data_IF_277083112075
#
_entry.id   IF_277083112075
#
_cell.length_a   1.000
_cell.length_b   1.000
_cell.length_c   1.000
_cell.angle_alpha   90.00
_cell.angle_beta   90.00
_cell.angle_gamma   90.00
#
_symmetry.space_group_name_H-M   'P 1'
#
loop_
_entity.id
_entity.type
_entity.pdbx_description
1 polymer ?
#
# COMPACT_ATOMS: atom_id res chain seq x y z
N UNK A 1 4.33 -70.39 20.35
CA UNK A 1 5.19 -69.32 20.39
C UNK A 1 4.64 -68.22 20.22
N UNK A 2 4.39 -67.30 20.82
CA UNK A 2 4.10 -65.68 20.60
C UNK A 2 4.89 -64.90 20.10
N UNK A 3 5.26 -64.25 18.81
CA UNK A 3 5.75 -63.39 18.77
C UNK A 3 4.68 -61.96 18.25
N UNK A 4 4.61 -61.30 18.68
CA UNK A 4 3.82 -60.16 18.48
C UNK A 4 5.09 -58.77 18.66
N UNK A 5 5.12 -58.30 16.96
CA UNK A 5 5.69 -57.28 16.49
C UNK A 5 5.23 -56.05 17.73
N UNK A 6 5.93 -55.45 17.64
CA UNK A 6 5.34 -54.05 18.94
C UNK A 6 5.01 -53.02 17.50
N UNK A 7 3.77 -52.51 17.57
CA UNK A 7 3.14 -51.75 17.36
C UNK A 7 4.23 -50.24 17.62
N UNK A 8 4.76 -49.66 16.03
CA UNK A 8 5.76 -48.51 16.51
C UNK A 8 4.69 -47.87 15.22
N UNK A 9 3.63 -47.35 14.93
CA UNK A 9 3.03 -46.12 14.36
C UNK A 9 3.90 -44.88 14.81
N UNK A 10 5.11 -44.70 13.65
CA UNK A 10 5.43 -43.69 13.45
C UNK A 10 3.98 -42.26 12.92
N UNK A 11 3.33 -41.94 13.60
CA UNK A 11 2.82 -40.85 13.75
C UNK A 11 3.65 -39.85 13.16
N UNK A 12 3.16 -39.66 11.53
CA UNK A 12 4.11 -38.43 10.85
C UNK A 12 3.33 -37.06 11.79
N UNK A 13 4.62 -36.71 12.26
CA UNK A 13 5.08 -36.13 13.14
C UNK A 13 5.05 -34.69 11.64
N UNK A 14 4.41 -33.52 11.17
CA UNK A 14 4.02 -32.66 10.07
C UNK A 14 5.59 -32.23 10.45
N UNK A 15 6.77 -33.10 9.75
CA UNK A 15 8.45 -32.04 10.15
C UNK A 15 8.47 -30.71 9.53
N UNK A 16 7.85 -30.03 8.57
CA UNK A 16 7.96 -29.41 8.18
C UNK A 16 7.22 -28.02 9.11
N UNK A 17 5.94 -28.11 9.90
CA UNK A 17 5.06 -27.31 11.06
C UNK A 17 6.13 -26.73 11.62
N UNK A 18 7.40 -26.97 12.39
CA UNK A 18 8.29 -26.06 13.34
C UNK A 18 8.89 -25.32 12.08
N UNK A 19 9.69 -25.30 10.45
CA UNK A 19 10.28 -24.94 9.75
C UNK A 19 9.23 -23.57 9.28
N UNK A 20 7.81 -23.95 8.94
CA UNK A 20 6.85 -23.23 9.07
C UNK A 20 6.54 -21.98 10.15
N UNK A 21 6.55 -22.34 11.14
CA UNK A 21 6.57 -21.65 12.27
C UNK A 21 7.58 -20.50 12.67
N UNK A 22 9.08 -21.43 12.73
CA UNK A 22 10.15 -20.29 12.35
C UNK A 22 9.93 -19.33 11.06
N UNK A 23 9.44 -19.82 9.88
CA UNK A 23 9.48 -18.42 8.83
C UNK A 23 8.65 -17.20 9.18
N UNK A 24 7.48 -17.80 9.94
CA UNK A 24 6.23 -16.89 10.46
C UNK A 24 7.25 -16.03 11.60
N UNK A 25 7.75 -16.20 12.61
CA UNK A 25 8.89 -15.92 13.64
C UNK A 25 9.81 -14.96 12.84
N UNK A 26 10.18 -15.12 11.71
CA UNK A 26 11.68 -14.69 11.05
C UNK A 26 10.47 -13.49 10.47
N UNK A 27 9.35 -13.74 10.22
CA UNK A 27 8.44 -12.52 9.34
C UNK A 27 8.42 -11.29 10.07
N UNK A 28 7.82 -11.99 11.51
CA UNK A 28 7.48 -10.80 12.75
C UNK A 28 8.82 -10.29 13.08
N UNK A 29 10.14 -10.75 13.04
CA UNK A 29 11.74 -10.09 13.02
C UNK A 29 11.63 -9.26 12.34
N UNK A 30 11.01 -9.28 10.24
CA UNK A 30 11.55 -8.49 9.61
C UNK A 30 13.04 -9.26 8.94
N UNK A 31 13.52 -10.16 8.96
CA UNK A 31 14.20 -10.77 8.74
C UNK A 31 13.80 -11.57 7.58
N UNK A 32 13.41 -11.08 6.44
CA UNK A 32 12.78 -11.53 5.37
C UNK A 32 13.59 -12.47 4.34
N UNK A 33 14.93 -12.25 4.21
CA UNK A 33 15.45 -13.18 3.74
C UNK A 33 15.42 -14.48 4.38
N UNK A 34 15.91 -14.68 5.73
CA UNK A 34 16.07 -15.67 6.45
C UNK A 34 14.54 -16.57 5.97
N UNK A 35 13.38 -15.75 6.17
CA UNK A 35 12.05 -16.20 6.28
C UNK A 35 12.19 -16.99 4.78
N UNK A 36 12.68 -16.20 3.84
CA UNK A 36 12.13 -16.40 2.32
C UNK A 36 13.17 -18.38 2.35
N UNK A 37 14.03 -18.59 2.89
CA UNK A 37 15.11 -19.69 2.91
C UNK A 37 14.27 -20.68 3.55
N UNK A 38 13.44 -20.53 4.65
CA UNK A 38 12.73 -20.85 5.55
C UNK A 38 11.47 -21.70 5.16
N UNK A 39 11.07 -21.06 4.38
CA UNK A 39 9.85 -21.00 3.47
C UNK A 39 9.93 -22.13 2.53
N UNK A 40 10.95 -21.69 1.69
CA UNK A 40 11.77 -22.61 0.95
C UNK A 40 12.11 -23.65 0.87
N UNK A 41 12.39 -24.47 2.47
CA UNK A 41 12.52 -25.68 3.02
C UNK A 41 11.34 -26.35 2.85
N UNK A 42 10.50 -25.75 3.72
CA UNK A 42 9.04 -26.24 3.32
C UNK A 42 8.57 -26.88 2.15
N UNK A 43 8.39 -25.68 1.21
CA UNK A 43 8.38 -25.92 -0.48
C UNK A 43 9.25 -27.23 -0.97
N UNK A 44 10.59 -27.30 -0.66
CA UNK A 44 11.25 -28.20 -1.41
C UNK A 44 10.26 -29.62 -0.61
N UNK A 45 10.14 -29.80 0.49
CA UNK A 45 9.69 -31.20 1.08
C UNK A 45 8.11 -30.99 0.64
N UNK A 46 7.05 -30.02 0.51
CA UNK A 46 6.09 -29.66 -0.11
C UNK A 46 5.43 -28.55 -1.09
N UNK A 47 5.74 -29.25 -2.12
CA UNK A 47 5.52 -28.06 -3.01
C UNK A 47 4.11 -27.01 -3.67
N UNK A 48 3.46 -27.87 -3.35
CA UNK A 48 2.16 -28.00 -3.22
C UNK A 48 1.57 -26.94 -2.04
N UNK A 49 2.20 -26.46 -0.68
CA UNK A 49 1.46 -25.75 0.01
C UNK A 49 1.41 -24.23 -0.05
N UNK A 50 0.26 -23.82 -0.38
CA UNK A 50 -0.20 -22.62 -0.67
C UNK A 50 0.30 -21.62 0.68
N UNK A 51 -0.05 -21.26 1.69
CA UNK A 51 0.64 -20.71 2.48
C UNK A 51 1.95 -20.75 2.76
N UNK A 52 2.69 -22.10 2.55
CA UNK A 52 4.16 -21.16 2.39
C UNK A 52 4.74 -20.62 1.30
N UNK A 53 3.79 -20.91 -0.03
CA UNK A 53 3.86 -19.69 -1.16
C UNK A 53 3.86 -18.17 -1.06
N UNK A 54 2.92 -18.28 -0.74
CA UNK A 54 2.11 -17.20 -0.15
C UNK A 54 3.25 -16.39 1.03
N UNK A 55 3.49 -16.87 2.51
CA UNK A 55 4.22 -16.13 3.50
C UNK A 55 6.04 -16.21 2.85
N UNK A 56 6.32 -16.88 1.54
CA UNK A 56 7.39 -16.28 1.18
C UNK A 56 7.16 -15.65 -0.24
N UNK A 57 6.92 -15.36 -0.84
CA UNK A 57 5.63 -14.23 -1.69
C UNK A 57 5.74 -13.08 -0.76
N UNK A 58 5.29 -12.76 0.51
CA UNK A 58 5.57 -11.62 1.15
C UNK A 58 6.66 -11.41 1.53
N UNK A 59 7.87 -12.41 1.86
CA UNK A 59 8.89 -12.20 1.95
C UNK A 59 10.01 -11.44 1.09
N UNK A 60 9.60 -12.24 -0.07
CA UNK A 60 10.38 -11.71 -1.17
C UNK A 60 9.79 -10.43 -1.50
N UNK A 61 8.45 -9.99 -1.52
CA UNK A 61 7.70 -8.48 -1.57
C UNK A 61 8.53 -7.74 -0.49
N UNK A 62 8.88 -7.82 0.27
CA UNK A 62 9.74 -6.91 1.54
C UNK A 62 10.70 -6.47 1.10
N UNK A 63 11.49 -7.53 0.67
CA UNK A 63 12.95 -7.27 0.35
C UNK A 63 12.78 -6.76 -1.39
N UNK A 64 11.53 -6.39 -2.15
CA UNK A 64 11.22 -5.67 -3.10
C UNK A 64 11.38 -6.28 -4.26
N UNK A 65 11.58 -7.72 -4.17
CA UNK A 65 11.58 -8.46 -5.48
C UNK A 65 10.36 -9.12 -5.87
N UNK A 66 9.36 -8.09 -6.67
CA UNK A 66 8.51 -8.32 -6.83
C UNK A 66 7.95 -9.37 -8.06
N UNK A 67 9.01 -10.06 -9.26
CA UNK A 67 8.98 -10.84 -9.58
C UNK A 67 8.90 -12.47 -8.59
N UNK A 68 9.91 -12.61 -8.09
CA UNK A 68 9.64 -13.89 -7.02
C UNK A 68 8.44 -13.89 -6.78
N UNK A 69 7.99 -12.64 -5.73
CA UNK A 69 6.56 -12.39 -4.83
C UNK A 69 5.26 -12.48 -6.13
N UNK A 70 5.09 -12.30 -6.93
CA UNK A 70 4.11 -12.73 -8.20
C UNK A 70 4.47 -14.20 -8.20
N UNK A 71 5.38 -14.85 -8.55
CA UNK A 71 5.35 -16.14 -9.45
C UNK A 71 4.89 -17.10 -7.89
N UNK A 72 5.25 -16.62 -6.67
CA UNK A 72 4.89 -17.42 -5.22
C UNK A 72 2.95 -17.29 -4.98
N UNK A 73 2.70 -15.82 -4.93
CA UNK A 73 1.39 -15.53 -5.54
C UNK A 73 0.23 -16.11 -6.30
N UNK A 74 0.88 -16.35 -7.64
CA UNK A 74 0.39 -17.05 -8.76
C UNK A 74 -0.26 -18.44 -8.19
N UNK A 75 1.07 -18.85 -7.76
CA UNK A 75 0.91 -20.55 -7.28
C UNK A 75 0.25 -20.24 -6.12
N UNK A 76 -0.20 -19.53 -4.94
CA UNK A 76 -1.09 -19.28 -4.13
C UNK A 76 -2.44 -19.23 -3.94
N UNK A 77 -2.50 -18.62 -5.23
CA UNK A 77 -4.12 -18.12 -5.56
C UNK A 77 -4.49 -19.56 -6.50
N UNK A 78 -3.76 -20.12 -7.15
CA UNK A 78 -3.96 -21.40 -7.96
C UNK A 78 -4.49 -22.91 -7.01
N UNK A 79 -3.88 -22.73 -6.01
CA UNK A 79 -3.89 -23.86 -5.56
C UNK A 79 -4.85 -23.48 -4.04
N UNK A 80 -4.65 -21.98 -3.88
CA UNK A 80 -6.41 -22.10 -2.95
C UNK A 80 -7.13 -20.60 -3.35
N UNK A 81 -7.90 -20.57 -4.17
CA UNK A 81 -8.64 -19.44 -5.05
C UNK A 81 -9.98 -19.23 -4.01
N UNK A 82 -9.79 -19.71 -3.02
CA UNK A 82 -10.92 -19.51 -2.04
C UNK A 82 -10.39 -17.85 -1.22
N UNK A 83 -8.94 -17.77 -1.04
CA UNK A 83 -8.11 -17.53 0.43
C UNK A 83 -8.26 -15.76 -0.15
N UNK A 84 -9.01 -14.83 0.11
CA UNK A 84 -9.34 -13.57 -0.58
C UNK A 84 -7.45 -12.85 -0.14
N UNK A 85 -7.01 -13.13 0.83
CA UNK A 85 -5.95 -12.04 1.29
C UNK A 85 -4.85 -12.63 0.46
N UNK A 86 -4.59 -13.71 -0.20
CA UNK A 86 -3.77 -14.24 -1.05
C UNK A 86 -4.15 -12.90 -2.71
N UNK A 87 -5.13 -12.75 -2.74
CA UNK A 87 -5.66 -12.23 -4.31
C UNK A 87 -5.35 -10.31 -3.76
N UNK A 88 -5.35 -9.70 -2.36
CA UNK A 88 -5.32 -8.45 -1.94
C UNK A 88 -3.66 -8.45 -2.04
N UNK A 89 -3.11 -9.62 -1.63
CA UNK A 89 -1.29 -9.19 -1.67
C UNK A 89 -0.73 -9.18 -3.15
N UNK A 90 -1.38 -10.10 -3.77
CA UNK A 90 -0.94 -10.38 -5.27
C UNK A 90 -1.06 -8.87 -6.06
N UNK A 91 -2.44 -8.11 -5.63
CA UNK A 91 -2.87 -6.78 -6.02
C UNK A 91 -1.48 -5.72 -5.54
N UNK A 92 -1.14 -5.84 -4.41
CA UNK A 92 -0.45 -4.76 -3.56
C UNK A 92 0.70 -5.04 -4.79
N UNK A 93 1.80 -6.17 -5.20
CA UNK A 93 2.70 -6.49 -6.09
C UNK A 93 2.21 -5.83 -7.25
N UNK A 94 0.91 -6.10 -8.03
CA UNK A 94 0.73 -5.26 -9.51
C UNK A 94 0.48 -3.67 -9.32
N UNK A 95 -0.16 -3.56 -8.36
CA UNK A 95 0.03 -1.93 -8.10
C UNK A 95 1.73 -0.85 -7.69
N UNK A 96 2.39 -1.67 -7.44
CA UNK A 96 4.20 -1.26 -7.65
C UNK A 96 4.77 -1.64 -8.38
N UNK A 97 4.24 -2.20 -9.86
CA UNK A 97 4.58 -3.02 -11.40
C UNK A 97 3.68 -1.97 -11.68
N UNK A 98 2.93 -0.88 -11.48
CA UNK A 98 1.94 -0.40 -12.58
C UNK A 98 0.73 -0.78 -13.29
N UNK A 99 0.58 -1.96 -12.70
CA UNK A 99 -0.45 -2.92 -13.37
C UNK A 99 -1.54 -2.38 -12.82
N UNK A 100 -2.70 -1.56 -13.25
CA UNK A 100 -3.78 -0.96 -12.32
C UNK A 100 -4.79 -2.06 -12.92
N UNK A 101 -4.55 -2.39 -13.92
CA UNK A 101 -5.86 -3.53 -14.49
C UNK A 101 -5.48 -4.56 -13.35
N UNK A 102 -4.41 -5.00 -13.47
CA UNK A 102 -4.80 -6.71 -12.41
C UNK A 102 -4.55 -6.26 -11.40
N UNK A 103 -4.00 -5.29 -10.70
CA UNK A 103 -4.38 -5.01 -9.40
C UNK A 103 -5.53 -4.90 -8.54
N UNK A 104 -6.60 -3.78 -9.57
CA UNK A 104 -8.33 -3.93 -9.12
C UNK A 104 -8.68 -5.40 -9.78
N UNK A 105 -8.44 -6.02 -10.43
CA UNK A 105 -9.13 -7.67 -10.91
C UNK A 105 -8.63 -7.96 -10.23
N UNK A 106 -7.98 -7.99 -9.27
CA UNK A 106 -7.26 -8.82 -8.21
C UNK A 106 -8.29 -8.60 -6.52
N UNK A 107 -8.47 -7.01 -6.48
CA UNK A 107 -8.75 -6.70 -5.15
C UNK A 107 -10.78 -6.61 -5.10
N UNK A 108 -10.73 -6.61 -6.88
CA UNK A 108 -12.33 -7.14 -6.99
C UNK A 108 -12.47 -8.91 -6.42
N UNK A 109 -11.61 -9.62 -6.72
CA UNK A 109 -12.01 -10.81 -6.47
C UNK A 109 -11.98 -10.90 -5.29
N UNK A 110 -11.08 -10.33 -4.11
CA UNK A 110 -10.79 -10.65 -2.99
C UNK A 110 -12.01 -9.71 -1.65
N UNK A 111 -12.51 -8.66 -2.91
CA UNK A 111 -13.53 -8.29 -2.14
C UNK A 111 -15.00 -8.99 -2.80
N UNK A 112 -14.73 -10.15 -3.60
CA UNK A 112 -16.45 -11.00 -3.90
C UNK A 112 -16.12 -11.86 -2.86
N UNK A 113 -14.84 -12.35 -2.36
CA UNK A 113 -14.53 -13.65 -1.29
C UNK A 113 -15.23 -13.12 0.26
N UNK A 114 -14.89 -11.98 0.22
CA UNK A 114 -14.59 -11.11 1.97
C UNK A 114 -16.11 -9.98 1.62
N UNK A 115 -17.05 -10.26 1.04
CA UNK A 115 -17.57 -8.91 0.94
C UNK A 115 -18.19 -8.20 2.22
N UNK A 116 -17.77 -8.61 3.41
CA UNK A 116 -18.08 -7.42 4.88
C UNK A 116 -16.75 -7.71 5.27
N UNK A 117 -15.95 -7.25 4.60
CA UNK A 117 -14.59 -6.91 5.45
C UNK A 117 -14.12 -5.29 5.23
N UNK A 118 -14.17 -4.45 5.76
CA UNK A 118 -13.41 -3.06 5.38
C UNK A 118 -13.03 -3.30 4.80
N UNK A 119 -11.39 -3.90 4.68
CA UNK A 119 -10.04 -3.33 4.59
C UNK A 119 -10.34 -3.86 2.86
N UNK A 120 -11.21 -4.97 2.31
CA UNK A 120 -11.39 -5.17 0.98
C UNK A 120 -11.36 -3.63 -0.36
N UNK A 121 -12.41 -2.88 0.78
CA UNK A 121 -12.86 -2.05 -0.07
C UNK A 121 -11.81 -0.91 0.30
N UNK A 122 -11.29 -0.87 1.50
CA UNK A 122 -10.29 0.27 1.42
C UNK A 122 -9.01 0.23 0.74
N UNK A 123 -8.62 -0.89 0.47
CA UNK A 123 -7.79 -1.51 -0.28
C UNK A 123 -7.84 -1.11 -1.56
N UNK A 124 -8.90 -1.51 -2.16
CA UNK A 124 -9.63 -1.04 -3.26
C UNK A 124 -9.39 0.30 -3.70
N UNK A 125 -10.42 1.16 -3.15
CA UNK A 125 -10.32 2.94 -2.94
C UNK A 125 -8.83 2.75 -2.87
N UNK A 126 -8.31 2.67 -2.29
CA UNK A 126 -6.98 3.55 -2.56
C UNK A 126 -6.01 3.00 -3.51
N UNK A 127 -6.08 2.07 -4.54
CA UNK A 127 -5.85 2.13 -6.08
C UNK A 127 -6.26 2.47 -6.71
N UNK A 128 -7.93 2.78 -6.96
CA UNK A 128 -8.52 3.38 -7.73
C UNK A 128 -8.34 4.83 -8.03
N UNK A 129 -8.00 5.20 -6.49
CA UNK A 129 -7.32 6.51 -6.59
C UNK A 129 -5.92 7.01 -7.10
N UNK A 130 -5.44 6.17 -6.26
CA UNK A 130 -3.46 6.27 -7.19
C UNK A 130 -3.90 6.21 -8.53
N UNK A 131 -4.65 5.46 -9.69
CA UNK A 131 -5.10 5.71 -11.14
C UNK A 131 -6.08 6.31 -11.44
N UNK A 132 -6.36 7.34 -10.18
CA UNK A 132 -7.12 7.94 -11.14
C UNK A 132 -8.83 8.50 -10.82
N UNK A 133 -9.41 7.00 -10.51
CA UNK A 133 -11.03 6.64 -10.22
C UNK A 133 -11.11 7.40 -9.10
N UNK A 134 -11.47 8.88 -8.82
CA UNK A 134 -11.33 9.26 -7.67
C UNK A 134 -12.99 8.79 -6.73
N UNK A 135 -13.80 8.95 -7.80
CA UNK A 135 -15.24 8.98 -7.85
C UNK A 135 -15.60 7.21 -7.56
N UNK A 136 -14.94 6.07 -7.75
CA UNK A 136 -15.24 4.69 -7.63
C UNK A 136 -14.07 4.67 -6.23
N UNK A 137 -13.16 5.64 -5.85
CA UNK A 137 -12.49 5.32 -4.78
C UNK A 137 -13.43 6.24 -3.26
N UNK A 138 -14.16 6.99 -3.95
CA UNK A 138 -14.91 7.57 -2.54
C UNK A 138 -16.18 6.90 -2.43
N UNK A 139 -16.90 5.88 -3.25
CA UNK A 139 -18.06 5.52 -2.92
C UNK A 139 -17.13 3.97 -1.98
N UNK A 140 -16.00 3.23 -2.43
CA UNK A 140 -15.52 2.69 -1.64
C UNK A 140 -15.06 2.67 -0.30
N UNK A 141 -14.54 4.11 -0.06
CA UNK A 141 -14.14 4.10 1.05
C UNK A 141 -15.32 4.58 2.38
N UNK A 142 -16.76 5.33 1.31
CA UNK A 142 -17.69 5.58 1.92
C UNK A 142 -18.46 3.88 2.67
N UNK A 143 -18.49 2.87 1.51
CA UNK A 143 -18.84 1.96 2.03
C UNK A 143 -17.82 0.89 3.43
N UNK A 144 -16.52 0.95 2.79
CA UNK A 144 -15.94 0.57 4.15
C UNK A 144 -15.85 1.22 5.61
N UNK A 145 -16.61 2.57 5.60
CA UNK A 145 -17.31 3.33 6.63
C UNK A 145 -18.07 2.73 7.52
N UNK A 146 -18.77 2.42 6.24
CA UNK A 146 -20.78 1.90 6.57
C UNK A 146 -19.90 0.49 7.65
N UNK A 147 -19.19 -0.77 6.74
CA UNK A 147 -18.95 -1.52 7.88
C UNK A 147 -17.74 -1.93 8.89
N UNK A 148 -17.13 -0.51 8.95
CA UNK A 148 -16.05 0.08 9.95
C UNK A 148 -16.45 1.41 10.64
N UNK A 149 -17.38 2.20 11.45
CA UNK A 149 -17.56 3.48 11.13
C UNK A 149 -15.72 4.21 12.45
N UNK A 150 -14.93 3.22 12.79
CA UNK A 150 -14.34 3.71 13.95
C UNK A 150 -12.99 3.65 13.33
N UNK A 151 -12.57 3.14 11.44
CA UNK A 151 -11.63 3.30 10.91
C UNK A 151 -11.31 4.73 10.09
N UNK A 152 -10.10 5.12 11.21
CA UNK A 152 -9.74 6.86 11.08
C UNK A 152 -9.27 6.79 10.00
N UNK A 153 -8.34 5.67 9.58
CA UNK A 153 -7.35 5.45 7.81
C UNK A 153 -8.61 5.96 6.77
N UNK A 154 -9.28 5.28 6.77
CA UNK A 154 -10.53 5.34 6.01
C UNK A 154 -11.50 6.70 5.62
N UNK A 155 -11.97 7.17 7.03
CA UNK A 155 -12.29 8.42 6.80
C UNK A 155 -11.04 9.27 6.67
N UNK A 156 -9.98 9.63 6.83
CA UNK A 156 -8.62 10.60 6.73
C UNK A 156 -8.71 10.81 5.06
N UNK A 157 -8.82 9.24 4.67
CA UNK A 157 -8.62 9.14 2.75
C UNK A 157 -9.74 9.78 2.55
N UNK A 158 -11.04 9.10 2.76
CA UNK A 158 -12.12 10.09 2.23
C UNK A 158 -12.12 11.26 2.34
N UNK A 159 -11.54 12.18 3.25
CA UNK A 159 -11.40 13.43 3.42
C UNK A 159 -10.71 14.17 2.48
N UNK A 160 -9.65 13.36 2.21
CA UNK A 160 -8.20 13.76 1.10
C UNK A 160 -8.96 13.97 -0.19
N UNK A 161 -10.00 12.62 -0.79
CA UNK A 161 -10.49 12.71 -1.56
C UNK A 161 -11.34 13.58 -2.57
N UNK A 162 -12.59 13.88 -1.26
CA UNK A 162 -13.52 14.86 -1.08
C UNK A 162 -13.07 16.50 -1.19
N UNK A 163 -11.96 16.75 -0.37
CA UNK A 163 -11.10 17.80 -0.49
C UNK A 163 -10.57 18.00 -1.66
N UNK A 164 -10.23 17.51 -2.33
CA UNK A 164 -9.80 17.33 -3.90
C UNK A 164 -10.67 17.22 -4.90
N UNK A 165 -11.85 17.06 -4.61
CA UNK A 165 -13.11 17.45 -5.53
C UNK A 165 -13.74 18.61 -5.17
N UNK A 166 -13.25 19.17 -3.94
CA UNK A 166 -13.67 20.48 -3.59
C UNK A 166 -14.81 20.38 -2.30
N UNK A 167 -15.17 19.77 -2.19
CA UNK A 167 -16.21 19.17 -1.03
C UNK A 167 -15.56 19.34 0.35
N UNK A 168 -15.05 20.38 0.63
CA UNK A 168 -14.55 20.97 1.94
C UNK A 168 -15.34 20.94 2.98
N UNK A 169 -16.58 20.89 3.45
CA UNK A 169 -17.45 20.83 4.39
C UNK A 169 -17.35 19.16 4.79
N UNK A 170 -17.52 18.68 3.74
CA UNK A 170 -17.54 17.04 3.57
C UNK A 170 -16.11 16.47 4.26
N UNK A 171 -15.60 16.99 3.88
CA UNK A 171 -13.96 16.62 4.04
C UNK A 171 -13.52 17.15 5.72
N UNK A 172 -14.19 17.84 5.82
CA UNK A 172 -13.75 18.34 7.25
C UNK A 172 -14.51 17.63 8.40
N UNK A 173 -15.37 16.91 8.09
CA UNK A 173 -16.21 16.01 8.96
C UNK A 173 -15.49 14.77 8.97
N UNK A 174 -14.86 13.95 8.47
CA UNK A 174 -14.20 13.04 7.81
C UNK A 174 -12.69 13.37 8.92
N UNK A 175 -11.99 14.64 8.31
CA UNK A 175 -10.82 14.77 9.42
C UNK A 175 -11.23 15.04 10.79
N UNK A 176 -12.51 15.41 11.27
CA UNK A 176 -12.78 15.24 12.62
C UNK A 176 -13.37 14.44 13.33
N UNK A 177 -13.75 13.44 12.17
CA UNK A 177 -13.96 12.01 12.77
C UNK A 177 -12.90 11.02 12.97
N UNK A 178 -12.07 10.92 12.02
CA UNK A 178 -10.23 10.39 12.14
C UNK A 178 -9.62 10.95 13.52
N UNK A 179 -9.60 12.62 13.54
CA UNK A 179 -9.02 12.96 14.69
C UNK A 179 -9.48 12.20 16.24
N UNK A 180 -10.78 12.45 16.08
CA UNK A 180 -11.38 11.75 17.29
C UNK A 180 -11.02 10.44 17.35
N UNK A 181 -10.96 9.39 16.68
CA UNK A 181 -10.52 8.46 16.67
C UNK A 181 -9.48 8.16 17.18
N UNK A 182 -8.54 8.52 16.95
CA UNK A 182 -6.94 8.16 16.66
C UNK A 182 -6.69 9.26 18.18
N UNK A 183 -7.10 9.61 19.08
CA UNK A 183 -6.81 10.33 20.15
C UNK A 183 -6.29 11.06 20.34
N UNK A 184 -6.12 11.76 18.55
CA UNK A 184 -5.60 13.29 18.69
C UNK A 184 -6.87 14.16 18.66
N UNK A 185 -7.64 14.45 20.03
CA UNK A 185 -8.32 15.84 20.32
C UNK A 185 -7.73 16.81 20.03
N UNK A 186 -8.16 17.99 19.12
CA UNK A 186 -7.38 18.82 19.34
C UNK A 186 -7.22 19.88 20.10
N UNK A 187 -6.60 20.22 20.97
CA UNK A 187 -5.61 20.95 21.87
C UNK A 187 -7.39 21.87 21.59
N UNK A 188 -7.76 22.06 22.64
CA UNK A 188 -8.78 22.98 23.33
C UNK A 188 -7.70 24.18 23.36
N UNK A 189 -7.53 25.16 22.36
CA UNK A 189 -6.72 26.51 22.52
C UNK A 189 -6.63 26.54 21.18
N UNK A 190 -6.71 26.11 19.75
CA UNK A 190 -6.72 26.58 18.92
C UNK A 190 -7.70 27.14 18.31
N UNK A 191 -8.00 28.39 18.45
CA UNK A 191 -8.85 28.74 17.22
C UNK A 191 -8.84 29.34 15.98
N UNK A 192 -9.25 27.79 15.56
CA UNK A 192 -9.34 28.14 13.93
C UNK A 192 -10.69 28.47 13.53
N UNK A 193 -10.46 30.24 12.96
CA UNK A 193 -11.90 30.97 12.49
C UNK A 193 -12.54 29.70 11.69
N UNK A 194 -14.10 29.29 12.61
CA UNK A 194 -15.17 28.95 12.03
C UNK A 194 -15.40 29.73 11.00
N UNK A 195 -15.89 29.82 9.52
CA UNK A 195 -16.47 31.00 9.39
C UNK A 195 -17.42 30.87 9.77
N UNK A 196 -18.15 32.00 10.24
CA UNK A 196 -19.71 31.73 10.63
C UNK A 196 -20.99 31.54 9.66
N UNK A 197 -21.36 31.04 10.00
CA UNK A 197 -22.65 30.61 9.38
C UNK A 197 -23.72 32.03 9.72
N UNK A 198 -23.95 32.47 8.57
CA UNK A 198 -25.04 33.40 8.50
C UNK A 198 -24.84 33.81 7.36
N UNK A 199 -25.16 32.76 6.69
CA UNK A 199 -26.44 33.41 5.69
C UNK A 199 -26.49 32.39 4.52
N UNK A 200 -28.03 31.89 4.34
CA UNK A 200 -28.88 31.50 3.05
C UNK A 200 -27.97 32.19 1.52
N UNK A 201 -27.63 31.59 0.44
CA UNK A 201 -27.73 31.53 -0.80
C UNK A 201 -26.69 30.41 -1.36
N UNK A 202 -27.47 30.35 -2.48
CA UNK A 202 -26.63 29.30 -3.44
C UNK A 202 -25.29 28.21 -3.69
N UNK A 203 -26.30 27.12 -4.29
CA UNK A 203 -25.47 25.79 -4.94
C UNK A 203 -24.13 26.27 -5.43
N UNK A 204 -23.19 26.34 -5.21
CA UNK A 204 -21.98 27.01 -5.87
C UNK A 204 -21.89 26.07 -6.77
N UNK A 205 -21.38 27.18 -8.33
CA UNK A 205 -21.43 26.26 -9.53
C UNK A 205 -20.04 25.71 -9.63
N UNK A 206 -19.96 24.77 -10.52
CA UNK A 206 -18.49 24.01 -10.71
C UNK A 206 -17.81 25.34 -11.44
N UNK A 207 -16.79 25.52 -10.53
CA UNK A 207 -15.78 26.14 -11.05
C UNK A 207 -14.62 26.11 -12.95
N UNK A 208 -15.06 26.96 -13.31
CA UNK A 208 -14.71 26.32 -15.13
C UNK A 208 -13.38 26.38 -14.67
N UNK A 209 -12.87 24.96 -15.73
CA UNK A 209 -11.58 24.49 -15.79
C UNK A 209 -10.50 25.48 -15.85
N UNK A 210 -10.14 25.52 -15.24
CA UNK A 210 -8.64 26.40 -15.29
C UNK A 210 -7.73 25.72 -15.57
N UNK A 211 -6.80 26.43 -17.31
CA UNK A 211 -6.43 25.51 -18.04
C UNK A 211 -4.94 26.13 -17.04
N UNK A 212 -4.17 25.16 -17.42
CA UNK A 212 -2.59 25.31 -16.64
C UNK A 212 -2.26 26.20 -17.29
N UNK A 213 -1.59 28.00 -16.73
CA UNK A 213 -0.62 28.19 -17.08
C UNK A 213 0.85 27.77 -17.37
N UNK A 214 1.28 27.88 -18.47
CA UNK A 214 2.03 26.70 -19.11
C UNK A 214 3.42 27.94 -18.28
N UNK A 215 4.36 27.72 -17.51
CA UNK A 215 5.50 28.13 -17.49
C UNK A 215 5.78 27.25 -17.70
N UNK A 216 6.59 27.57 -19.30
CA UNK A 216 7.63 27.26 -20.13
C UNK A 216 8.62 26.43 -19.37
N UNK A 217 8.25 24.82 -20.00
CA UNK A 217 9.48 24.33 -18.78
C UNK A 217 10.96 24.04 -19.84
N UNK A 218 12.03 24.60 -18.94
CA UNK A 218 13.22 24.91 -19.40
C UNK A 218 13.82 23.32 -20.41
N UNK A 219 13.81 23.34 -21.71
CA UNK A 219 14.65 22.51 -22.32
C UNK A 219 16.00 21.78 -22.42
N UNK A 220 15.99 20.90 -22.63
CA UNK A 220 17.39 19.78 -22.50
C UNK A 220 18.69 21.04 -23.14
N UNK A 221 18.26 22.20 -23.60
CA UNK A 221 19.60 23.16 -24.21
C UNK A 221 19.83 23.84 -23.14
N UNK A 222 18.43 24.30 -22.16
CA UNK A 222 19.02 25.17 -20.68
C UNK A 222 19.64 24.38 -20.20
N UNK A 223 19.87 23.83 -19.67
CA UNK A 223 20.57 22.74 -18.77
C UNK A 223 21.73 21.93 -19.48
N UNK A 224 22.12 22.07 -20.82
CA UNK A 224 23.57 22.20 -21.11
C UNK A 224 23.87 23.79 -20.98
N UNK A 225 23.41 24.47 -21.44
CA UNK A 225 23.77 26.05 -21.30
C UNK A 225 24.59 26.10 -19.80
N UNK A 226 23.61 25.74 -18.48
CA UNK A 226 23.72 25.73 -17.20
C UNK A 226 25.09 24.50 -17.08
N UNK A 227 25.24 23.37 -17.06
CA UNK A 227 26.11 22.92 -17.42
C UNK A 227 27.39 23.71 -17.75
N UNK A 228 27.39 23.85 -18.97
CA UNK A 228 28.50 24.49 -19.66
C UNK A 228 29.16 25.51 -18.57
N UNK A 229 28.67 26.74 -18.49
CA UNK A 229 28.35 27.54 -17.23
C UNK A 229 29.20 27.73 -16.26
N UNK A 230 28.75 26.53 -15.58
CA UNK A 230 29.69 25.99 -14.43
C UNK A 230 30.81 25.25 -14.46
N UNK A 231 30.62 24.39 -15.65
CA UNK A 231 32.19 24.13 -15.85
C UNK A 231 33.73 24.82 -16.58
N UNK A 232 33.16 26.01 -17.12
CA UNK A 232 33.83 27.20 -17.84
C UNK A 232 34.22 28.18 -17.16
N UNK A 233 33.22 28.73 -16.18
CA UNK A 233 33.86 29.89 -15.67
C UNK A 233 34.71 29.91 -14.22
N UNK A 234 35.46 30.57 -14.08
CA UNK A 234 36.15 30.35 -12.50
C UNK A 234 35.29 30.19 -11.80
N UNK A 235 33.92 31.21 -10.81
CA UNK A 235 32.79 31.14 -10.32
C UNK A 235 31.88 29.60 -10.07
N UNK A 236 31.69 29.33 -11.38
CA UNK A 236 30.80 27.79 -11.67
C UNK A 236 32.09 26.98 -10.92
N UNK A 237 33.41 26.82 -11.17
CA UNK A 237 34.08 25.68 -10.42
C UNK A 237 34.01 25.43 -8.85
N UNK A 238 33.89 27.22 -7.91
CA UNK A 238 34.12 27.37 -7.00
C UNK A 238 32.89 26.61 -6.23
N UNK A 239 31.25 26.82 -6.96
CA UNK A 239 30.31 26.66 -6.28
C UNK A 239 30.26 25.33 -6.29
N UNK A 240 30.62 24.25 -7.61
CA UNK A 240 30.64 23.40 -7.74
C UNK A 240 31.65 22.39 -6.15
N UNK A 241 33.06 23.15 -6.31
CA UNK A 241 34.04 22.52 -5.20
C UNK A 241 33.23 22.44 -3.98
N UNK A 242 32.58 23.93 -3.67
CA UNK A 242 31.66 23.86 -1.80
C UNK A 242 30.55 22.90 -1.76
N UNK A 243 29.69 22.94 -2.90
CA UNK A 243 28.94 21.37 -2.86
C UNK A 243 29.62 20.53 -2.63
N UNK A 244 30.86 19.81 -3.04
CA UNK A 244 31.17 18.54 -3.25
C UNK A 244 32.11 18.55 -1.47
N UNK A 245 32.52 19.70 -0.92
CA UNK A 245 32.95 19.82 0.01
C UNK A 245 31.90 19.38 1.22
N UNK A 246 30.70 20.45 1.29
CA UNK A 246 29.25 20.16 1.96
C UNK A 246 29.08 18.73 2.35
N UNK A 247 28.82 18.06 0.88
CA UNK A 247 28.54 16.95 0.80
C UNK A 247 29.15 15.82 1.50
N UNK A 248 30.40 15.97 1.26
CA UNK A 248 31.45 14.99 2.15
C UNK A 248 31.34 15.07 3.32
N UNK A 249 31.03 16.05 3.92
CA UNK A 249 31.08 16.49 5.38
C UNK A 249 29.75 16.26 6.16
N UNK A 250 28.81 15.46 5.52
CA UNK A 250 27.16 15.78 5.93
C UNK A 250 27.08 13.73 6.22
#
# INVERSE_FOLDING_TARGET
MQHIAPFVCWLGMDTNEPLFQEGLRLLQQEKYREAYQAFSKVLKAKPQHADALHQRGLASFRVQNFPLALTDFDQAVALAPHQAVYYADRAIVHYHQANAQAALADLDQAQALEPQNPYRYSSRAYVRAHYGDVEGAIADYQYAIELDPDDAIAHNNLGLLEEQRGYKQRAQRHFDRADTLSGDTPRAGQNVPTPATDAAAATPQPLPPTAPTEAARPGVGDYLRVMRELTTTRQGWREVADFIRKSLSS
#
